data_IF_337837891770
#
_entry.id   IF_337837891770
#
_cell.length_a   1.000
_cell.length_b   1.000
_cell.length_c   1.000
_cell.angle_alpha   90.00
_cell.angle_beta   90.00
_cell.angle_gamma   90.00
#
_symmetry.space_group_name_H-M   'P 1'
#
loop_
_entity.id
_entity.type
_entity.pdbx_description
1 polymer ?
#
# COMPACT_ATOMS: atom_id res chain seq x y z
N UNK A 1 -30.35 7.47 -12.95
CA UNK A 1 -30.03 6.79 -12.06
C UNK A 1 -29.42 5.46 -13.07
N UNK A 2 -29.99 5.60 -14.03
CA UNK A 2 -29.85 4.06 -14.97
C UNK A 2 -28.65 4.47 -15.55
N UNK A 3 -28.63 5.33 -16.06
CA UNK A 3 -27.30 5.94 -16.96
C UNK A 3 -25.91 6.20 -16.40
N UNK A 4 -25.81 6.84 -15.25
CA UNK A 4 -25.00 6.75 -14.51
C UNK A 4 -24.35 5.29 -13.84
N UNK A 5 -24.95 4.17 -13.59
CA UNK A 5 -24.75 3.10 -13.02
C UNK A 5 -24.06 2.28 -14.24
N UNK A 6 -25.01 2.30 -15.37
CA UNK A 6 -24.64 2.01 -16.87
C UNK A 6 -22.87 2.70 -17.24
N UNK A 7 -22.72 3.64 -17.13
CA UNK A 7 -21.48 4.32 -17.14
C UNK A 7 -20.31 3.93 -15.56
N UNK A 8 -20.49 3.58 -15.10
CA UNK A 8 -19.82 2.67 -14.20
C UNK A 8 -19.84 1.90 -14.05
N UNK A 9 -20.62 1.20 -14.54
CA UNK A 9 -20.66 -0.17 -14.91
C UNK A 9 -19.12 -1.03 -16.23
N UNK A 10 -20.00 0.05 -17.02
CA UNK A 10 -18.76 0.08 -18.39
C UNK A 10 -16.97 0.78 -17.80
N UNK A 11 -17.20 1.18 -16.75
CA UNK A 11 -15.42 1.67 -16.89
C UNK A 11 -14.72 0.79 -15.26
N UNK A 12 -15.92 -0.06 -15.23
CA UNK A 12 -15.38 -1.05 -13.99
C UNK A 12 -14.29 -1.64 -14.53
N UNK A 13 -13.06 -1.79 -14.69
CA UNK A 13 -11.79 -2.74 -15.34
C UNK A 13 -11.70 -4.01 -13.70
N UNK A 14 -12.70 -4.38 -13.67
CA UNK A 14 -12.39 -5.25 -12.36
C UNK A 14 -10.71 -6.88 -12.28
N UNK A 15 -11.35 -7.03 -13.51
CA UNK A 15 -9.98 -8.16 -14.17
C UNK A 15 -8.80 -7.61 -14.22
N UNK A 16 -8.60 -6.27 -14.42
CA UNK A 16 -7.90 -5.68 -14.84
C UNK A 16 -6.50 -5.34 -13.41
N UNK A 17 -7.78 -4.96 -12.37
CA UNK A 17 -7.40 -4.62 -11.24
C UNK A 17 -7.02 -6.21 -10.35
N UNK A 18 -7.60 -6.66 -10.72
CA UNK A 18 -7.47 -8.03 -9.69
C UNK A 18 -5.89 -8.72 -10.08
N UNK A 19 -5.90 -8.88 -11.95
CA UNK A 19 -4.55 -9.00 -12.21
C UNK A 19 -3.29 -7.74 -11.76
N UNK A 20 -3.94 -7.12 -11.67
CA UNK A 20 -2.53 -5.99 -11.06
C UNK A 20 -2.48 -6.24 -9.26
N UNK A 21 -3.45 -6.63 -8.71
CA UNK A 21 -3.09 -6.60 -7.69
C UNK A 21 -2.17 -8.52 -7.41
N UNK A 22 -2.52 -9.31 -8.01
CA UNK A 22 -1.80 -10.69 -7.80
C UNK A 22 -0.36 -10.68 -8.95
N UNK A 23 -0.28 -9.61 -9.82
CA UNK A 23 1.16 -9.44 -10.21
C UNK A 23 2.20 -8.61 -9.59
N UNK A 24 1.60 -7.78 -8.85
CA UNK A 24 2.43 -7.01 -7.89
C UNK A 24 3.11 -7.63 -6.58
N UNK A 25 1.76 -8.84 -6.10
CA UNK A 25 2.38 -10.01 -5.15
C UNK A 25 3.21 -11.09 -5.97
N UNK A 26 3.47 -11.59 -6.62
CA UNK A 26 4.06 -12.26 -7.64
C UNK A 26 5.27 -11.31 -7.79
N UNK A 27 5.26 -10.42 -8.61
CA UNK A 27 6.86 -9.59 -8.37
C UNK A 27 7.31 -9.55 -7.21
N UNK A 28 6.79 -8.95 -5.96
CA UNK A 28 7.53 -9.33 -4.87
C UNK A 28 7.78 -10.35 -3.92
N UNK A 29 7.29 -11.42 -4.55
CA UNK A 29 7.37 -12.88 -3.87
C UNK A 29 8.64 -13.30 -5.04
N UNK A 30 8.69 -12.94 -6.06
CA UNK A 30 10.00 -13.08 -7.07
C UNK A 30 11.43 -12.81 -6.69
N UNK A 31 10.87 -11.20 -6.41
CA UNK A 31 12.28 -9.90 -6.22
C UNK A 31 12.63 -10.55 -4.66
N UNK A 32 11.66 -10.54 -3.71
CA UNK A 32 12.25 -11.16 -2.38
C UNK A 32 13.40 -13.10 -2.67
N UNK A 33 12.90 -13.54 -3.61
CA UNK A 33 13.84 -14.65 -3.78
C UNK A 33 15.38 -14.75 -4.49
N UNK A 34 14.61 -13.67 -5.44
CA UNK A 34 16.16 -13.25 -6.28
C UNK A 34 17.28 -12.49 -5.18
N UNK A 35 16.71 -11.65 -3.92
CA UNK A 35 17.64 -10.71 -3.19
C UNK A 35 18.20 -11.63 -2.21
N UNK A 36 17.36 -12.82 -2.37
CA UNK A 36 17.98 -13.77 -1.26
C UNK A 36 18.57 -15.22 -1.75
N UNK A 37 19.11 -14.73 -3.03
CA UNK A 37 20.09 -15.20 -4.23
C UNK A 37 21.75 -14.91 -3.25
N UNK A 38 22.06 -13.34 -2.91
CA UNK A 38 22.79 -13.14 -2.56
C UNK A 38 23.14 -13.32 -1.18
N UNK A 39 24.26 -13.93 -0.76
CA UNK A 39 24.60 -13.92 0.91
C UNK A 39 24.11 -13.22 1.69
N UNK A 40 24.89 -11.91 1.40
CA UNK A 40 24.31 -10.83 2.78
C UNK A 40 22.84 -10.54 2.40
N UNK A 41 22.10 -10.55 1.27
CA UNK A 41 20.51 -10.17 2.11
C UNK A 41 19.82 -11.76 2.33
N UNK A 42 20.47 -12.51 2.25
CA UNK A 42 19.72 -13.93 2.94
C UNK A 42 20.07 -13.70 4.47
N UNK A 43 21.67 -13.32 4.64
CA UNK A 43 22.11 -13.50 6.20
C UNK A 43 21.33 -12.29 6.89
N UNK A 44 20.87 -11.42 6.19
CA UNK A 44 19.70 -9.97 6.27
C UNK A 44 18.59 -10.73 6.84
N UNK A 45 17.97 -10.94 5.87
CA UNK A 45 16.41 -11.82 5.95
C UNK A 45 16.52 -12.64 7.53
N UNK A 46 17.60 -13.30 7.79
CA UNK A 46 17.51 -14.92 8.80
C UNK A 46 17.56 -13.96 10.17
N UNK A 47 18.45 -12.75 10.47
CA UNK A 47 18.42 -12.23 11.08
C UNK A 47 17.14 -11.32 11.56
N UNK A 48 16.49 -10.99 10.07
CA UNK A 48 14.88 -10.43 10.57
C UNK A 48 13.97 -11.39 11.39
N UNK A 49 13.90 -12.24 10.59
CA UNK A 49 13.08 -13.93 10.77
C UNK A 49 13.10 -14.24 12.33
N UNK A 50 14.43 -14.22 12.42
CA UNK A 50 14.98 -14.26 14.12
C UNK A 50 14.17 -13.04 15.00
N UNK A 51 14.64 -12.26 15.03
CA UNK A 51 13.94 -10.72 15.51
C UNK A 51 12.12 -11.18 15.59
N UNK A 52 11.67 -11.26 14.72
CA UNK A 52 10.53 -11.26 14.21
C UNK A 52 9.46 -12.37 15.13
N UNK A 53 10.31 -13.84 15.28
CA UNK A 53 10.02 -14.92 16.15
C UNK A 53 9.50 -14.69 17.59
N UNK A 54 11.26 -13.85 17.65
CA UNK A 54 11.22 -13.73 19.32
C UNK A 54 10.26 -12.50 19.44
N UNK A 55 9.85 -11.33 18.98
CA UNK A 55 8.38 -10.86 19.11
C UNK A 55 7.56 -10.88 18.77
N UNK A 56 7.29 -11.96 18.01
CA UNK A 56 5.56 -12.65 17.72
C UNK A 56 5.49 -13.46 19.18
N UNK A 57 6.76 -14.62 20.28
CA UNK A 57 6.34 -14.73 21.04
C UNK A 57 5.87 -13.82 22.71
N UNK A 58 5.72 -12.59 21.90
CA UNK A 58 5.17 -11.52 22.98
C UNK A 58 3.55 -11.25 22.95
N UNK A 59 2.88 -11.56 23.77
CA UNK A 59 1.35 -11.48 23.33
C UNK A 59 0.72 -10.21 22.72
N UNK A 60 1.12 -9.44 23.19
CA UNK A 60 0.43 -8.11 22.33
C UNK A 60 1.35 -8.01 20.98
N UNK A 61 2.28 -8.28 20.93
CA UNK A 61 2.80 -7.84 19.62
C UNK A 61 1.91 -8.82 18.70
N UNK A 62 1.88 -9.99 19.14
CA UNK A 62 0.91 -10.83 18.25
C UNK A 62 -0.05 -10.45 18.06
N UNK A 63 -0.94 -9.97 19.10
CA UNK A 63 -1.91 -9.53 19.27
C UNK A 63 -2.46 -8.40 17.70
N UNK A 64 -1.14 -7.62 18.25
CA UNK A 64 -1.60 -6.40 16.83
C UNK A 64 -0.88 -6.91 15.75
N UNK A 65 0.05 -7.98 15.22
CA UNK A 65 0.19 -8.20 14.03
C UNK A 65 -0.83 -8.69 13.44
N UNK A 66 -1.68 -9.99 14.08
CA UNK A 66 -2.82 -10.40 13.93
C UNK A 66 -4.11 -9.71 13.26
N UNK A 67 -4.18 -8.39 14.27
CA UNK A 67 -5.07 -7.91 14.19
C UNK A 67 -4.97 -6.52 12.58
N UNK A 68 -3.77 -6.74 12.46
CA UNK A 68 -3.36 -5.49 11.24
C UNK A 68 -3.91 -6.38 9.73
N UNK A 69 -3.08 -8.07 10.26
CA UNK A 69 -3.08 -8.85 9.05
C UNK A 69 -4.77 -9.10 8.39
N UNK A 70 -5.85 -8.74 9.27
CA UNK A 70 -7.35 -9.14 8.99
C UNK A 70 -7.64 -7.56 8.20
N UNK A 71 -7.30 -6.27 8.66
CA UNK A 71 -7.60 -5.33 8.50
C UNK A 71 -6.71 -5.15 6.55
N UNK A 72 -5.42 -5.15 6.80
CA UNK A 72 -4.81 -5.43 5.31
C UNK A 72 -5.79 -6.28 4.04
N UNK A 73 -6.28 -7.39 4.70
CA UNK A 73 -7.23 -8.17 3.50
C UNK A 73 -8.10 -7.27 3.26
N UNK A 74 -9.00 -6.69 4.23
CA UNK A 74 -9.94 -5.71 4.20
C UNK A 74 -9.47 -4.55 3.05
N UNK A 75 -8.26 -3.61 3.80
CA UNK A 75 -8.03 -2.72 2.73
C UNK A 75 -7.43 -3.75 1.49
N UNK A 76 -7.18 -4.59 1.03
CA UNK A 76 -6.98 -4.90 -0.51
C UNK A 76 -8.23 -4.87 -1.21
N UNK A 77 -9.25 -5.89 -0.75
CA UNK A 77 -10.51 -5.66 -1.40
C UNK A 77 -11.21 -4.32 -1.52
N UNK A 78 -11.25 -3.27 -0.51
CA UNK A 78 -11.99 -1.70 -0.89
C UNK A 78 -10.60 -1.42 -1.91
N UNK A 79 -9.64 -1.47 -1.90
CA UNK A 79 -8.73 -0.93 -3.10
C UNK A 79 -8.91 -1.73 -4.12
N UNK A 80 -8.72 -2.81 -4.28
CA UNK A 80 -8.33 -3.87 -5.80
C UNK A 80 -9.69 -3.82 -5.90
N UNK A 81 -10.71 -4.24 -5.39
CA UNK A 81 -12.20 -4.11 -5.91
C UNK A 81 -13.40 -3.17 -5.91
N UNK A 82 -12.84 -2.24 -4.95
CA UNK A 82 -13.45 -0.55 -5.20
C UNK A 82 -13.36 0.41 -5.82
N UNK A 83 -12.01 0.81 -5.84
CA UNK A 83 -11.20 1.84 -6.56
C UNK A 83 -10.58 1.27 -7.74
N UNK A 84 -9.46 0.72 -7.82
CA UNK A 84 -8.29 0.36 -8.81
C UNK A 84 -8.82 0.10 -10.04
N UNK A 85 -10.09 -0.13 -10.13
CA UNK A 85 -10.74 -0.73 -11.01
C UNK A 85 -11.18 0.80 -12.13
N UNK A 86 -11.53 1.77 -11.74
CA UNK A 86 -11.89 2.54 -12.22
C UNK A 86 -10.55 3.67 -12.72
N UNK A 87 -9.52 3.29 -12.13
CA UNK A 87 -8.04 4.02 -12.06
C UNK A 87 -7.04 3.36 -13.20
N UNK A 88 -7.08 1.98 -13.63
CA UNK A 88 -6.50 1.44 -14.51
C UNK A 88 -6.74 1.11 -15.59
N UNK A 89 -5.53 1.30 -16.90
CA UNK A 89 -6.15 1.14 -18.03
C UNK A 89 -4.67 -0.11 -18.81
N UNK A 90 -4.53 -0.61 -19.53
CA UNK A 90 -3.42 -0.88 -20.61
C UNK A 90 -3.22 -0.63 -21.36
N UNK A 91 -3.88 1.25 -21.88
CA UNK A 91 -3.93 1.33 -22.95
C UNK A 91 -2.35 2.50 -23.37
N UNK A 92 -1.23 1.71 -23.95
CA UNK A 92 -0.05 2.28 -24.28
C UNK A 92 0.27 3.36 -24.20
N UNK A 93 1.04 3.69 -22.99
CA UNK A 93 1.91 4.68 -22.46
C UNK A 93 3.24 5.13 -22.64
N UNK A 94 3.43 6.31 -23.62
CA UNK A 94 5.49 6.06 -23.69
C UNK A 94 5.96 5.93 -22.13
N UNK A 95 7.06 5.51 -22.05
CA UNK A 95 7.90 5.43 -20.93
C UNK A 95 8.03 5.91 -19.40
N UNK A 96 8.04 7.29 -20.50
CA UNK A 96 8.53 8.93 -20.07
C UNK A 96 6.95 9.38 -19.32
N UNK A 97 6.18 9.70 -19.78
CA UNK A 97 4.49 9.79 -19.23
C UNK A 97 4.65 8.99 -18.23
N UNK A 98 4.84 7.46 -18.22
CA UNK A 98 4.52 6.73 -17.06
C UNK A 98 5.26 7.01 -15.78
N UNK A 99 6.59 7.29 -16.12
CA UNK A 99 7.06 8.16 -14.91
C UNK A 99 6.93 9.07 -14.67
N UNK A 100 6.49 10.18 -15.55
CA UNK A 100 5.85 11.79 -14.73
C UNK A 100 4.86 11.44 -13.93
N UNK A 101 3.78 10.63 -14.41
CA UNK A 101 3.03 9.92 -13.63
C UNK A 101 2.62 9.76 -12.47
N UNK A 102 3.80 8.58 -12.52
CA UNK A 102 4.45 7.98 -11.06
C UNK A 102 5.12 9.03 -10.39
N UNK A 103 5.71 9.88 -10.35
CA UNK A 103 6.08 11.20 -10.09
C UNK A 103 5.42 11.84 -9.58
N UNK A 104 3.95 12.45 -10.20
CA UNK A 104 3.42 13.24 -9.91
C UNK A 104 2.39 12.75 -8.76
N UNK A 105 2.06 11.11 -8.59
CA UNK A 105 0.98 10.35 -7.78
C UNK A 105 2.50 10.71 -6.71
N UNK A 106 3.54 10.09 -6.27
CA UNK A 106 4.29 10.09 -5.09
C UNK A 106 4.80 11.50 -4.38
N UNK A 107 4.75 12.64 -5.49
CA UNK A 107 4.46 14.10 -4.86
C UNK A 107 3.95 14.32 -4.24
N UNK A 108 2.48 14.30 -4.82
CA UNK A 108 0.89 15.34 -3.95
C UNK A 108 0.80 13.87 -3.32
N UNK A 109 1.23 12.56 -2.81
CA UNK A 109 1.11 11.73 -1.77
C UNK A 109 1.98 12.32 -1.08
N UNK A 110 2.87 12.26 -0.90
CA UNK A 110 3.74 12.55 0.39
C UNK A 110 3.62 14.26 0.87
N UNK A 111 3.70 15.02 0.02
CA UNK A 111 3.26 16.65 0.63
C UNK A 111 2.28 16.12 1.64
N UNK A 112 0.90 15.36 0.81
CA UNK A 112 -0.74 14.93 2.05
C UNK A 112 0.04 14.45 2.70
N UNK A 113 0.87 13.64 2.78
CA UNK A 113 1.14 12.25 3.89
C UNK A 113 2.26 13.25 4.91
N UNK A 114 3.00 14.04 4.80
CA UNK A 114 3.56 14.95 5.44
C UNK A 114 3.01 15.89 6.59
N UNK A 115 2.09 16.31 5.63
CA UNK A 115 0.75 17.42 6.60
C UNK A 115 -0.05 16.65 7.12
N UNK A 116 -0.50 15.30 7.14
CA UNK A 116 -1.47 14.16 8.05
C UNK A 116 -0.25 13.65 9.02
N UNK A 117 0.53 13.27 8.68
CA UNK A 117 2.11 13.36 9.62
C UNK A 117 2.07 14.11 10.65
N UNK A 118 2.69 14.99 10.39
CA UNK A 118 2.69 16.31 10.99
C UNK A 118 1.66 16.79 12.15
N UNK A 119 0.48 16.97 11.10
CA UNK A 119 -0.40 17.57 11.91
C UNK A 119 -1.48 16.90 13.00
N UNK A 120 -1.83 15.81 12.17
CA UNK A 120 -2.64 14.53 12.75
C UNK A 120 -2.20 13.92 13.65
N UNK A 121 -1.46 13.19 12.98
CA UNK A 121 -0.61 11.72 13.46
C UNK A 121 0.36 12.38 14.88
N UNK A 122 0.95 13.92 14.96
CA UNK A 122 2.01 13.91 15.92
C UNK A 122 0.85 15.18 16.31
N UNK A 123 -0.18 15.50 15.88
CA UNK A 123 -1.50 16.36 17.10
C UNK A 123 -2.33 15.16 17.63
N UNK A 124 -4.04 15.25 17.19
CA UNK A 124 -5.07 14.91 17.66
C UNK A 124 -4.80 13.54 17.76
N UNK A 125 -3.84 12.62 16.75
CA UNK A 125 -3.81 11.46 16.65
C UNK A 125 -2.68 10.83 17.12
N UNK A 126 -2.06 11.34 18.15
CA UNK A 126 -0.54 10.81 18.52
C UNK A 126 -1.01 9.42 19.37
N UNK A 127 -2.29 9.31 20.19
CA UNK A 127 -2.23 7.68 20.23
C UNK A 127 -2.67 6.87 19.25
N UNK A 128 -3.04 6.70 18.16
CA UNK A 128 -3.13 6.17 17.19
C UNK A 128 -1.17 5.91 17.02
N UNK A 129 -0.57 6.72 16.32
CA UNK A 129 0.61 7.35 16.13
C UNK A 129 1.90 6.68 17.37
N UNK A 130 1.51 6.71 18.45
CA UNK A 130 2.23 6.24 19.62
C UNK A 130 2.44 4.45 19.38
N UNK A 131 1.60 3.64 18.73
CA UNK A 131 1.44 2.47 18.63
C UNK A 131 3.06 2.27 17.73
N UNK A 132 3.39 2.78 16.78
CA UNK A 132 4.57 2.85 15.63
C UNK A 132 5.62 3.02 16.59
N UNK A 133 5.72 3.55 17.88
CA UNK A 133 6.76 4.33 17.86
C UNK A 133 7.34 3.51 19.01
N UNK A 134 6.40 2.33 19.86
CA UNK A 134 6.56 1.30 20.77
C UNK A 134 7.71 0.55 20.53
N UNK A 135 8.34 0.22 19.05
CA UNK A 135 9.24 -0.71 18.37
C UNK A 135 10.83 -0.20 19.01
N UNK A 136 10.84 -1.24 19.65
CA UNK A 136 12.41 -0.98 20.23
C UNK A 136 13.59 -1.80 19.19
N UNK A 137 14.83 -1.60 18.46
CA UNK A 137 15.06 -2.71 17.70
C UNK A 137 14.23 -3.14 16.67
N UNK A 138 13.82 -2.23 15.83
CA UNK A 138 13.19 -2.69 14.62
C UNK A 138 13.56 -4.17 13.71
N UNK A 139 12.78 -4.55 13.50
CA UNK A 139 12.67 -5.76 12.07
C UNK A 139 12.50 -5.54 11.41
N UNK A 140 12.38 -5.94 9.59
CA UNK A 140 11.42 -5.62 8.68
C UNK A 140 9.83 -5.66 9.05
N UNK A 141 9.38 -6.56 9.76
CA UNK A 141 7.96 -6.85 9.92
C UNK A 141 7.61 -5.64 10.74
N UNK A 142 7.53 -4.86 11.41
CA UNK A 142 7.71 -4.13 12.37
C UNK A 142 6.90 -2.50 11.45
N UNK A 143 7.38 -3.15 9.81
CA UNK A 143 6.84 -1.79 8.93
C UNK A 143 4.77 -1.90 9.57
N UNK A 144 4.73 -3.42 9.85
CA UNK A 144 3.23 -3.77 10.30
C UNK A 144 2.79 -3.91 11.95
N UNK A 145 3.79 -2.98 12.33
CA UNK A 145 3.22 -2.68 13.48
C UNK A 145 2.46 -1.66 14.21
N UNK A 146 1.56 -1.15 13.43
CA UNK A 146 1.28 0.08 13.65
C UNK A 146 -0.62 -0.03 14.11
N UNK A 147 -0.62 1.00 14.10
CA UNK A 147 -2.42 0.99 14.69
C UNK A 147 -3.18 1.12 12.77
N UNK A 148 -4.29 0.44 12.96
CA UNK A 148 -5.03 0.18 11.73
C UNK A 148 -5.75 1.37 11.08
N UNK A 149 -5.74 2.51 12.02
CA UNK A 149 -6.39 4.02 11.81
C UNK A 149 -5.12 4.38 10.77
N UNK A 150 -3.95 4.40 11.18
CA UNK A 150 -2.51 4.72 10.46
C UNK A 150 -2.70 4.48 9.42
N UNK A 151 -2.57 2.84 9.22
CA UNK A 151 -3.01 2.27 7.79
C UNK A 151 -4.20 2.94 6.72
N UNK A 152 -5.24 2.83 7.35
CA UNK A 152 -6.28 3.28 7.01
C UNK A 152 -5.91 4.86 6.05
N UNK A 153 -5.32 5.74 6.98
CA UNK A 153 -4.91 7.17 6.16
C UNK A 153 -4.10 7.36 5.58
N UNK A 154 -2.98 6.35 5.60
CA UNK A 154 -2.15 6.31 4.84
C UNK A 154 -2.19 5.58 3.26
N UNK A 155 -2.93 4.61 3.34
CA UNK A 155 -3.45 3.31 2.20
C UNK A 155 -4.83 4.49 1.63
N UNK A 156 -5.30 5.27 2.41
CA UNK A 156 -6.52 5.89 1.76
C UNK A 156 -5.90 7.02 1.46
N UNK A 157 -5.01 8.02 1.60
CA UNK A 157 -4.35 9.43 0.65
C UNK A 157 -3.57 9.00 -0.14
N UNK A 158 -2.83 7.43 0.35
CA UNK A 158 -2.41 7.36 -1.35
C UNK A 158 -3.15 6.96 -2.47
N UNK A 159 -4.56 6.12 -2.61
CA UNK A 159 -5.50 5.31 -3.66
C UNK A 159 -6.69 6.48 -3.46
N UNK A 160 -6.58 7.66 -3.04
CA UNK A 160 -7.16 8.89 -3.03
C UNK A 160 -6.39 9.80 -4.18
N UNK A 161 -5.45 10.16 -3.49
CA UNK A 161 -4.31 10.92 -5.04
C UNK A 161 -4.40 9.71 -6.35
N UNK A 162 -4.61 8.69 -6.20
CA UNK A 162 -4.42 8.33 -7.86
C UNK A 162 -5.54 8.22 -7.89
N UNK A 163 -6.71 8.62 -7.74
CA UNK A 163 -8.47 8.16 -7.58
C UNK A 163 -8.44 9.88 -8.61
N UNK A 164 -7.86 10.63 -7.67
CA UNK A 164 -8.08 12.21 -8.06
C UNK A 164 -7.51 12.66 -9.14
N UNK A 165 -6.25 12.01 -9.19
CA UNK A 165 -5.01 12.26 -10.35
C UNK A 165 -5.79 11.89 -11.64
N UNK A 166 -6.11 10.38 -11.48
CA UNK A 166 -6.58 10.03 -12.77
C UNK A 166 -7.57 10.77 -13.68
N UNK A 167 -8.60 11.49 -12.96
CA UNK A 167 -9.64 12.22 -13.21
C UNK A 167 -8.71 13.14 -13.92
N UNK A 168 -7.86 13.51 -13.68
CA UNK A 168 -7.44 14.83 -14.88
C UNK A 168 -6.33 14.41 -15.73
N UNK A 169 -5.73 13.14 -15.25
CA UNK A 169 -4.49 12.38 -16.48
C UNK A 169 -5.10 11.49 -17.24
N UNK A 170 -6.07 11.55 -17.08
CA UNK A 170 -6.92 10.24 -17.72
C UNK A 170 -5.99 8.76 -16.61
N UNK A 171 -6.70 7.64 -16.82
CA UNK A 171 -6.49 6.03 -15.82
C UNK A 171 -5.17 6.03 -16.34
N UNK A 172 -4.41 5.26 -15.60
CA UNK A 172 -3.01 4.84 -15.05
C UNK A 172 -2.74 3.83 -15.97
N UNK A 173 -1.37 3.18 -16.56
CA UNK A 173 -0.88 2.02 -17.25
C UNK A 173 -0.46 0.97 -15.98
N UNK A 174 -0.82 0.19 -15.74
CA UNK A 174 -0.59 -1.11 -14.61
C UNK A 174 0.66 -1.12 -13.93
N UNK A 175 1.40 -0.13 -15.42
CA UNK A 175 2.89 -0.34 -14.76
C UNK A 175 3.41 1.55 -13.69
N UNK A 176 2.34 2.04 -13.67
CA UNK A 176 2.78 3.66 -13.17
C UNK A 176 2.60 3.22 -12.04
N UNK A 177 1.22 2.59 -11.13
CA UNK A 177 0.89 2.19 -9.86
C UNK A 177 1.45 0.82 -9.33
#
# INVERSE_FOLDING_TARGET
MSELLATLAANYAWKLSLFTALAIFAASFVFNKLLALNPTFHAAQQTNDAAFKAKMAKPHYAANQNWNRKWSVLFLVVIFGGIMPFCLTLVPSPWWQMLLQMAAILMVYDFFYYLVHRFLFHGSLTWVHSVHHRQHNPCRWDSSYIHPIEVAIGLGLYVATIFVLSRFMGNFHVATV
#
